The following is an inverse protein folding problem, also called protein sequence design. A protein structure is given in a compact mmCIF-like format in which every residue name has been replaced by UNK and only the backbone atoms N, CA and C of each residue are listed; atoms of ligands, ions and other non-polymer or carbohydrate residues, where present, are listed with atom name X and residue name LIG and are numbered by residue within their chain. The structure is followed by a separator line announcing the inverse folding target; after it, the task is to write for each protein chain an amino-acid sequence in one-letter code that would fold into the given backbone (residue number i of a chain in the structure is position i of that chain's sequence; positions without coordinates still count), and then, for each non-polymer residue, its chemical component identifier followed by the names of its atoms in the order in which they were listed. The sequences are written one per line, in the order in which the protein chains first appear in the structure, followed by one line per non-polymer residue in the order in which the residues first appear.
data_IF_683782254363
#
_entry.id   IF_683782254363
#
_cell.length_a   1.000
_cell.length_b   1.000
_cell.length_c   1.000
_cell.angle_alpha   90.00
_cell.angle_beta   90.00
_cell.angle_gamma   90.00
#
_symmetry.space_group_name_H-M   'P 1'
#
loop_
_entity.id
_entity.type
_entity.pdbx_description
1 polymer ?
#
# COMPACT_ATOMS: atom_id res chain seq x y z
N UNK A 1 0.69 -1.55 12.37
CA UNK A 1 0.79 -2.69 13.12
C UNK A 1 0.51 -4.21 12.47
N UNK A 2 -0.87 -4.39 12.87
CA UNK A 2 -1.31 -5.55 12.19
C UNK A 2 -1.90 -5.65 10.77
N UNK A 3 -1.73 -4.59 10.22
CA UNK A 3 -2.04 -4.84 8.64
C UNK A 3 -0.57 -5.52 7.85
N UNK A 4 0.11 -5.81 8.21
CA UNK A 4 1.02 -6.71 7.79
C UNK A 4 0.93 -8.43 8.05
N UNK A 5 -0.16 -8.64 9.19
CA UNK A 5 -0.32 -10.02 9.61
C UNK A 5 -1.41 -10.49 8.42
N UNK A 6 -2.30 -9.69 7.65
CA UNK A 6 -2.59 -10.41 6.21
C UNK A 6 -1.95 -10.01 5.55
N UNK A 7 -1.22 -9.27 5.04
CA UNK A 7 0.22 -9.47 3.58
C UNK A 7 0.90 -11.02 3.44
N UNK A 8 0.85 -11.49 4.78
CA UNK A 8 1.78 -12.66 4.97
C UNK A 8 0.56 -13.88 5.00
N UNK A 9 -0.57 -13.70 5.38
CA UNK A 9 -1.42 -14.79 5.36
C UNK A 9 -2.24 -14.94 3.80
N UNK A 10 -2.38 -14.07 2.75
CA UNK A 10 -3.06 -14.13 1.63
C UNK A 10 -2.39 -13.52 0.63
N UNK A 11 -1.30 -13.07 0.75
CA UNK A 11 -0.45 -12.14 -0.27
C UNK A 11 0.82 -12.82 -0.52
N UNK A 12 1.56 -13.45 0.53
CA UNK A 12 2.59 -13.81 0.35
C UNK A 12 2.74 -15.36 0.84
N UNK A 13 2.50 -16.57 0.53
CA UNK A 13 2.46 -17.99 0.76
C UNK A 13 3.87 -18.35 1.47
N UNK A 14 4.19 -18.45 2.75
CA UNK A 14 5.22 -18.60 3.86
C UNK A 14 6.61 -19.15 2.76
N UNK A 15 6.30 -19.76 1.80
CA UNK A 15 6.97 -21.25 1.19
C UNK A 15 7.64 -20.63 0.11
N UNK A 16 7.44 -18.93 -0.31
CA UNK A 16 8.60 -18.01 -1.49
C UNK A 16 8.88 -16.99 -0.84
N UNK A 17 8.87 -16.49 0.27
CA UNK A 17 9.54 -15.17 1.25
C UNK A 17 11.04 -14.89 1.24
N UNK A 18 11.59 -14.35 0.52
CA UNK A 18 13.03 -14.37 1.05
C UNK A 18 12.88 -13.39 1.87
N UNK A 19 13.82 -13.07 2.79
CA UNK A 19 14.15 -11.99 3.89
C UNK A 19 15.10 -12.24 4.19
N UNK A 20 15.59 -10.63 3.78
CA UNK A 20 16.98 -10.02 4.23
C UNK A 20 17.36 -9.07 5.25
N UNK A 21 18.29 -9.04 6.02
CA UNK A 21 18.42 -7.77 6.91
C UNK A 21 19.47 -7.14 6.34
N UNK A 22 19.50 -5.56 6.37
CA UNK A 22 20.61 -4.57 6.75
C UNK A 22 20.69 -3.74 7.92
N UNK A 23 22.43 -4.08 8.25
CA UNK A 23 22.35 -3.22 9.59
C UNK A 23 22.91 -2.11 9.14
N UNK A 24 22.86 -1.09 10.38
CA UNK A 24 23.38 -0.15 9.82
C UNK A 24 24.71 0.38 9.50
N UNK A 25 25.01 1.77 8.54
CA UNK A 25 26.42 2.47 8.51
C UNK A 25 26.70 3.11 9.21
N UNK A 26 28.08 2.42 9.33
CA UNK A 26 28.81 3.73 10.19
C UNK A 26 28.92 4.57 9.21
N UNK A 27 29.05 6.59 9.77
CA UNK A 27 29.01 7.83 8.77
C UNK A 27 29.89 7.42 7.86
N UNK A 28 29.77 7.57 6.61
CA UNK A 28 30.48 7.78 4.99
C UNK A 28 29.73 8.29 3.68
N UNK A 29 30.47 8.40 2.89
CA UNK A 29 29.67 8.94 2.43
C UNK A 29 28.18 8.46 1.67
N UNK A 30 27.09 9.19 1.31
CA UNK A 30 25.96 8.58 0.82
C UNK A 30 25.83 7.55 0.03
N UNK A 31 27.02 7.55 -1.04
CA UNK A 31 27.39 7.13 -2.01
C UNK A 31 28.20 5.76 -1.88
N UNK A 32 28.92 5.77 -0.38
CA UNK A 32 29.37 4.03 -0.47
C UNK A 32 28.45 3.07 -0.02
N UNK A 33 28.16 2.19 -0.60
CA UNK A 33 27.67 0.90 -0.54
C UNK A 33 28.53 -0.08 0.50
N UNK A 34 27.67 -0.67 1.85
CA UNK A 34 28.66 -1.60 2.65
C UNK A 34 28.68 -2.96 1.59
N UNK A 35 29.48 -3.94 2.00
CA UNK A 35 29.18 -5.46 1.56
C UNK A 35 27.85 -6.01 1.90
N UNK A 36 27.30 -5.36 2.57
CA UNK A 36 25.64 -6.05 3.05
C UNK A 36 24.82 -5.61 1.93
N UNK A 37 24.95 -4.28 1.90
CA UNK A 37 23.89 -3.80 0.55
C UNK A 37 24.27 -3.96 -0.67
N UNK A 38 25.54 -4.32 -0.91
CA UNK A 38 26.07 -4.62 -2.16
C UNK A 38 25.44 -6.14 -2.63
N UNK A 39 25.30 -6.91 -1.65
CA UNK A 39 24.73 -8.23 -1.62
C UNK A 39 23.35 -8.24 -1.94
N UNK A 40 22.55 -7.40 -1.29
CA UNK A 40 21.14 -7.15 -1.52
C UNK A 40 21.04 -6.80 -2.68
N UNK A 41 21.56 -5.59 -3.32
CA UNK A 41 21.49 -5.32 -4.65
C UNK A 41 22.11 -6.26 -5.98
N UNK A 42 22.63 -6.63 -5.45
CA UNK A 42 23.31 -8.20 -6.46
C UNK A 42 22.35 -9.36 -6.46
N UNK A 43 21.44 -9.43 -5.49
CA UNK A 43 20.64 -10.87 -5.11
C UNK A 43 19.68 -10.93 -6.56
N UNK A 44 19.65 -12.40 -7.13
CA UNK A 44 18.56 -12.65 -7.89
C UNK A 44 17.70 -12.63 -7.43
N UNK A 45 16.79 -11.79 -9.02
CA UNK A 45 14.88 -12.14 -8.42
C UNK A 45 14.88 -13.49 -8.32
N UNK A 46 13.87 -13.62 -6.96
CA UNK A 46 13.24 -14.78 -6.87
C UNK A 46 11.35 -14.47 -6.17
N UNK A 47 10.79 -13.76 -7.80
CA UNK A 47 9.45 -13.99 -7.19
C UNK A 47 9.08 -12.75 -5.53
N UNK A 48 8.81 -13.26 -4.62
CA UNK A 48 8.75 -12.19 -3.80
C UNK A 48 9.82 -12.08 -2.56
N UNK A 49 10.24 -10.90 -2.64
CA UNK A 49 11.57 -10.44 -1.64
C UNK A 49 10.84 -9.60 -0.60
N UNK A 50 11.77 -9.77 0.68
CA UNK A 50 11.27 -9.03 1.77
C UNK A 50 12.60 -8.04 2.33
N UNK A 51 13.21 -6.89 1.97
CA UNK A 51 14.41 -6.56 2.88
C UNK A 51 13.76 -5.39 3.54
N UNK A 52 14.61 -6.15 5.06
CA UNK A 52 14.49 -5.30 6.61
C UNK A 52 15.53 -4.41 6.83
N UNK A 53 15.54 -3.79 7.70
CA UNK A 53 16.20 -3.12 8.58
C UNK A 53 16.05 -1.97 9.19
N UNK A 54 17.11 -1.59 10.08
CA UNK A 54 16.25 -0.31 10.88
C UNK A 54 16.43 0.55 10.15
N UNK A 55 15.29 1.78 11.08
CA UNK A 55 15.73 3.16 10.74
C UNK A 55 17.11 3.72 9.89
N UNK A 56 17.82 4.11 9.07
CA UNK A 56 18.77 4.65 8.76
C UNK A 56 19.63 3.48 8.17
N UNK A 57 19.55 2.22 7.82
CA UNK A 57 20.22 1.10 7.17
C UNK A 57 20.18 1.47 5.35
N UNK A 58 19.69 2.63 4.96
CA UNK A 58 20.14 2.61 3.66
C UNK A 58 18.91 1.66 2.30
N UNK A 59 17.99 1.52 3.19
CA UNK A 59 17.06 0.23 2.81
C UNK A 59 16.19 1.14 1.06
N UNK A 60 16.32 2.43 0.96
CA UNK A 60 15.81 3.47 0.07
C UNK A 60 17.28 3.40 -0.76
N UNK A 61 18.10 3.92 -0.42
CA UNK A 61 19.53 3.42 -1.29
C UNK A 61 19.98 2.13 -2.23
N UNK A 62 19.24 0.95 -1.26
CA UNK A 62 19.52 -0.64 -1.93
C UNK A 62 18.78 -0.20 -2.98
N UNK A 63 17.56 -0.06 -2.98
CA UNK A 63 16.33 0.31 -3.71
C UNK A 63 16.64 0.83 -5.01
N UNK A 64 17.09 1.77 -4.88
CA UNK A 64 17.66 2.58 -5.73
C UNK A 64 18.49 1.85 -6.89
N UNK A 65 19.60 1.25 -5.85
CA UNK A 65 21.16 0.91 -6.76
C UNK A 65 20.70 -0.36 -7.16
N UNK A 66 19.43 -0.80 -6.93
CA UNK A 66 19.02 -2.40 -7.25
C UNK A 66 18.93 -2.09 -8.34
N UNK A 67 18.10 -1.36 -9.40
CA UNK A 67 17.52 -0.50 -10.45
C UNK A 67 18.27 -1.22 -11.88
N UNK A 68 19.33 -0.21 -11.87
CA UNK A 68 20.56 -0.73 -12.78
C UNK A 68 20.75 -2.53 -12.79
N UNK A 69 20.90 -2.91 -11.53
CA UNK A 69 21.15 -4.20 -12.10
C UNK A 69 20.05 -4.90 -12.30
N UNK A 70 18.97 -4.78 -12.36
CA UNK A 70 17.66 -5.65 -12.60
C UNK A 70 17.37 -5.19 -14.07
N UNK A 71 17.74 -3.94 -14.58
CA UNK A 71 18.32 -3.40 -16.05
C UNK A 71 18.96 -4.61 -16.19
N UNK A 72 20.31 -4.27 -16.42
CA UNK A 72 21.60 -4.75 -16.84
C UNK A 72 21.64 -6.42 -16.83
N UNK A 73 20.57 -6.83 -16.20
CA UNK A 73 20.65 -8.76 -15.54
C UNK A 73 19.35 -9.26 -15.96
N UNK A 74 18.14 -8.37 -15.82
CA UNK A 74 16.91 -8.98 -16.05
C UNK A 74 16.12 -8.43 -16.76
N UNK A 75 16.37 -7.55 -17.32
CA UNK A 75 15.13 -6.94 -18.28
C UNK A 75 15.79 -7.09 -19.54
N UNK A 76 16.14 -8.28 -20.78
CA UNK A 76 16.45 -8.74 -21.82
C UNK A 76 15.13 -8.45 -22.97
N UNK A 77 14.37 -8.60 -22.22
CA UNK A 77 13.11 -8.54 -23.07
C UNK A 77 12.29 -7.04 -23.72
N UNK A 78 11.59 -6.88 -24.81
CA UNK A 78 11.59 -5.27 -25.22
C UNK A 78 10.53 -5.20 -23.98
N UNK A 79 9.14 -5.66 -23.32
CA UNK A 79 8.43 -5.48 -22.77
C UNK A 79 8.73 -5.17 -21.24
N UNK A 80 9.97 -5.54 -21.08
CA UNK A 80 10.48 -5.51 -19.52
C UNK A 80 10.77 -3.72 -18.80
N UNK A 81 10.10 -3.72 -18.23
CA UNK A 81 10.08 -2.60 -17.51
C UNK A 81 9.94 -2.59 -15.55
N UNK A 82 10.17 -1.67 -14.96
CA UNK A 82 10.63 -1.46 -13.81
C UNK A 82 9.97 -0.26 -13.26
N UNK A 83 9.18 -0.66 -11.97
CA UNK A 83 8.39 0.23 -11.21
C UNK A 83 8.76 0.04 -9.91
N UNK A 84 9.09 1.32 -9.23
CA UNK A 84 9.69 2.04 -8.06
C UNK A 84 8.59 2.52 -7.46
N UNK A 85 7.29 1.80 -6.44
CA UNK A 85 6.68 2.72 -5.92
C UNK A 85 6.88 3.57 -4.03
N UNK A 86 6.65 4.21 -3.88
CA UNK A 86 6.78 4.85 -2.40
C UNK A 86 5.31 5.18 -2.20
N UNK A 87 5.28 5.92 -0.43
CA UNK A 87 4.03 5.91 -0.16
C UNK A 87 4.29 7.90 -0.37
N UNK A 88 5.28 8.82 0.04
CA UNK A 88 5.25 9.65 0.06
C UNK A 88 6.07 10.78 -0.84
N UNK A 89 5.38 11.58 -0.98
CA UNK A 89 5.80 12.52 -2.21
C UNK A 89 7.28 13.12 -2.06
N UNK A 90 7.24 13.52 -0.72
CA UNK A 90 8.78 13.97 -0.72
C UNK A 90 9.91 13.15 -0.59
N UNK A 91 9.19 11.68 -0.45
CA UNK A 91 10.53 10.77 -0.57
C UNK A 91 10.88 10.18 -1.70
N UNK A 92 9.77 10.83 -3.14
CA UNK A 92 9.62 10.65 -4.34
C UNK A 92 10.77 11.24 -4.96
N UNK A 93 10.75 12.45 -4.13
CA UNK A 93 11.60 13.62 -5.05
C UNK A 93 13.04 13.26 -4.39
N UNK A 94 13.41 12.78 -3.69
CA UNK A 94 14.90 12.15 -3.00
C UNK A 94 14.95 11.00 -3.70
N UNK A 95 14.16 9.87 -3.78
CA UNK A 95 14.63 8.67 -4.77
C UNK A 95 15.05 9.19 -6.19
N UNK A 96 14.47 9.96 -7.14
CA UNK A 96 14.50 10.44 -8.37
C UNK A 96 15.68 11.13 -8.10
N UNK A 97 16.17 12.25 -7.27
CA UNK A 97 17.34 12.42 -7.18
C UNK A 97 18.46 11.29 -7.09
N UNK A 98 18.09 10.22 -6.26
CA UNK A 98 19.21 9.23 -5.93
C UNK A 98 19.44 8.15 -7.52
N UNK A 99 18.52 8.21 -7.88
CA UNK A 99 18.73 7.74 -8.91
C UNK A 99 18.91 7.89 -10.41
N UNK A 100 18.95 9.44 -10.31
CA UNK A 100 19.30 9.96 -11.42
C UNK A 100 20.85 9.87 -11.07
N UNK A 101 21.61 10.16 -10.13
CA UNK A 101 23.05 10.31 -9.79
C UNK A 101 23.78 8.94 -10.04
N UNK A 102 22.76 7.52 -9.53
CA UNK A 102 23.21 6.43 -9.67
C UNK A 102 23.41 5.94 -11.31
N UNK A 103 22.40 6.56 -12.59
CA UNK A 103 22.37 6.26 -13.30
C UNK A 103 23.57 7.41 -14.20
N UNK A 104 23.61 8.29 -13.57
CA UNK A 104 24.80 9.30 -14.22
C UNK A 104 25.78 9.71 -13.22
N UNK A 105 26.80 8.01 -12.64
CA UNK A 105 27.79 8.69 -11.58
C UNK A 105 28.65 9.55 -12.67
N UNK A 106 29.03 9.57 -13.69
CA UNK A 106 30.28 10.27 -14.57
C UNK A 106 29.42 11.32 -15.73
N UNK A 107 28.90 12.22 -14.92
CA UNK A 107 28.51 14.07 -15.46
C UNK A 107 30.02 14.46 -15.83
N UNK A 108 30.72 13.66 -15.80
CA UNK A 108 32.27 13.98 -16.52
C UNK A 108 32.58 12.95 -17.45
N UNK A 109 31.56 12.44 -18.87
CA UNK A 109 32.28 11.91 -20.34
C UNK A 109 31.83 10.29 -19.85
N UNK A 110 30.68 10.12 -21.03
CA UNK A 110 30.94 9.41 -22.34
C UNK A 110 30.51 7.82 -22.37
N UNK A 111 29.97 7.50 -23.18
CA UNK A 111 29.86 6.19 -23.47
C UNK A 111 28.61 5.09 -23.08
N UNK A 112 27.86 5.01 -22.81
CA UNK A 112 26.78 4.81 -22.41
C UNK A 112 25.51 4.85 -23.96
N UNK A 113 25.92 4.96 -25.03
CA UNK A 113 25.00 5.23 -25.96
C UNK A 113 25.04 3.93 -27.12
N UNK A 114 25.67 2.65 -26.44
CA UNK A 114 25.33 1.12 -26.95
C UNK A 114 24.48 0.23 -26.19
N UNK A 115 23.15 0.26 -26.59
CA UNK A 115 22.48 -0.24 -26.21
C UNK A 115 21.10 0.11 -26.20
N UNK A 116 20.45 0.43 -27.19
CA UNK A 116 18.82 1.22 -26.89
C UNK A 116 18.04 0.00 -27.19
N UNK A 117 17.78 -0.31 -25.94
CA UNK A 117 16.57 -0.69 -25.57
C UNK A 117 16.12 0.27 -24.37
N UNK A 118 15.11 1.04 -24.55
CA UNK A 118 14.95 1.98 -23.54
C UNK A 118 14.09 1.07 -22.45
N UNK A 119 14.39 0.55 -21.50
CA UNK A 119 13.98 -0.52 -20.40
C UNK A 119 13.28 0.79 -19.77
N UNK A 120 12.04 1.22 -19.01
CA UNK A 120 11.26 1.89 -18.77
C UNK A 120 11.26 1.54 -17.23
N UNK A 121 11.82 2.71 -16.48
CA UNK A 121 11.94 3.18 -15.48
C UNK A 121 10.80 3.83 -14.47
N UNK A 122 9.73 3.53 -14.32
CA UNK A 122 8.92 4.37 -13.64
C UNK A 122 8.70 4.79 -11.91
N UNK A 123 9.30 5.61 -11.53
CA UNK A 123 9.36 6.07 -9.96
C UNK A 123 7.99 6.70 -9.97
N UNK A 124 7.21 6.59 -9.22
CA UNK A 124 5.94 6.90 -8.83
C UNK A 124 5.21 6.84 -7.40
N UNK A 125 4.53 7.60 -6.90
CA UNK A 125 3.41 7.20 -5.32
C UNK A 125 2.34 6.40 -6.09
N UNK A 126 2.36 5.61 -4.95
CA UNK A 126 1.18 4.52 -4.86
C UNK A 126 -0.05 5.31 -4.99
N UNK A 127 -0.12 6.16 -4.70
CA UNK A 127 -1.59 7.22 -4.57
C UNK A 127 -1.79 8.42 -6.29
N UNK A 128 -0.55 8.42 -6.86
CA UNK A 128 -0.71 8.79 -8.17
C UNK A 128 -1.13 7.75 -9.07
N UNK A 129 -0.63 6.35 -8.98
CA UNK A 129 -0.95 5.55 -9.86
C UNK A 129 -2.78 4.74 -9.73
N UNK A 130 -2.74 5.08 -7.90
CA UNK A 130 -4.02 4.54 -8.00
C UNK A 130 -5.16 5.62 -8.02
N UNK A 131 -4.95 7.01 -8.36
CA UNK A 131 -5.61 8.32 -8.73
C UNK A 131 -5.85 8.20 -10.56
N UNK A 132 -4.48 7.37 -11.12
CA UNK A 132 -4.93 7.43 -12.85
C UNK A 132 -5.59 6.25 -12.94
N UNK A 133 -5.93 5.03 -12.36
CA UNK A 133 -6.87 4.29 -12.91
C UNK A 133 -8.15 4.74 -11.98
N UNK A 134 -8.27 5.44 -11.10
CA UNK A 134 -9.34 5.76 -10.69
C UNK A 134 -9.87 6.89 -11.97
N UNK A 135 -9.64 7.72 -12.24
CA UNK A 135 -9.77 8.60 -13.29
C UNK A 135 -10.28 7.75 -14.45
N UNK A 136 -10.22 6.77 -14.78
CA UNK A 136 -10.28 6.27 -16.11
C UNK A 136 -12.07 5.40 -16.16
N UNK A 137 -12.77 5.42 -14.46
CA UNK A 137 -14.40 4.54 -14.65
C UNK A 137 -14.66 5.83 -13.52
N UNK A 138 -13.99 6.79 -13.39
CA UNK A 138 -14.71 8.04 -12.98
C UNK A 138 -15.52 8.85 -13.90
N UNK A 139 -16.73 8.46 -14.28
CA UNK A 139 -17.61 10.04 -14.89
C UNK A 139 -17.45 11.68 -14.95
N UNK A 140 -16.79 11.41 -13.58
CA UNK A 140 -17.22 13.02 -12.94
C UNK A 140 -15.65 13.69 -13.56
N UNK A 141 -15.80 15.01 -14.18
CA UNK A 141 -15.10 15.87 -15.23
C UNK A 141 -14.41 16.14 -13.76
N UNK A 142 -14.47 17.12 -12.45
CA UNK A 142 -13.84 16.89 -11.11
C UNK A 142 -14.08 16.13 -10.31
N UNK A 143 -13.29 15.85 -9.28
CA UNK A 143 -13.11 14.64 -8.56
C UNK A 143 -12.54 16.03 -7.00
N UNK A 144 -13.41 16.37 -6.20
CA UNK A 144 -13.75 16.69 -5.44
C UNK A 144 -13.69 15.94 -3.87
N UNK A 145 -12.59 15.58 -3.28
CA UNK A 145 -11.72 14.80 -2.25
C UNK A 145 -12.26 15.40 -1.21
N UNK A 146 -13.31 14.84 -0.11
CA UNK A 146 -14.13 15.11 0.66
C UNK A 146 -12.56 15.73 1.86
N UNK A 147 -12.88 16.68 2.16
CA UNK A 147 -12.40 17.57 3.58
C UNK A 147 -12.02 16.48 4.94
N UNK A 148 -12.03 16.54 6.05
CA UNK A 148 -12.32 15.93 7.53
C UNK A 148 -13.32 16.76 8.23
N UNK A 149 -13.74 18.01 7.71
CA UNK A 149 -14.82 18.80 8.19
C UNK A 149 -16.04 17.99 7.48
N UNK A 150 -15.75 17.78 5.86
CA UNK A 150 -17.05 16.86 5.31
C UNK A 150 -17.10 15.70 5.66
N UNK A 151 -16.11 14.89 5.90
CA UNK A 151 -16.44 13.29 6.72
C UNK A 151 -17.04 13.45 8.07
N UNK A 152 -16.98 14.28 8.81
CA UNK A 152 -17.36 14.39 9.78
C UNK A 152 -18.62 15.03 10.02
N UNK A 153 -19.33 15.81 9.43
CA UNK A 153 -20.19 16.35 8.90
C UNK A 153 -21.79 14.89 7.96
N UNK A 154 -20.90 15.35 6.97
CA UNK A 154 -21.51 13.51 6.45
C UNK A 154 -21.96 12.70 7.16
N UNK A 155 -21.05 11.91 8.35
CA UNK A 155 -21.54 10.86 9.09
C UNK A 155 -21.75 11.37 9.82
N UNK A 156 -22.27 12.64 10.89
CA UNK A 156 -23.24 12.99 11.54
C UNK A 156 -24.29 13.13 11.15
N UNK A 157 -24.51 13.39 9.53
CA UNK A 157 -26.32 13.29 9.08
C UNK A 157 -26.41 11.61 8.91
N UNK A 158 -25.60 10.54 8.55
CA UNK A 158 -25.95 9.27 8.62
C UNK A 158 -26.15 8.45 9.49
N UNK A 159 -25.48 9.03 10.99
CA UNK A 159 -26.11 8.76 12.11
C UNK A 159 -27.62 9.12 12.46
N UNK A 160 -27.70 10.56 12.26
CA UNK A 160 -28.74 11.05 12.62
C UNK A 160 -30.03 10.23 11.62
N UNK A 161 -30.36 10.46 10.29
CA UNK A 161 -30.88 9.17 9.68
C UNK A 161 -30.91 7.70 10.09
N UNK A 162 -29.90 7.08 10.51
CA UNK A 162 -30.00 5.71 11.12
C UNK A 162 -30.72 5.67 12.45
N UNK A 163 -30.43 6.50 13.32
CA UNK A 163 -30.81 6.68 14.64
C UNK A 163 -31.88 6.92 14.59
N UNK A 164 -32.99 7.44 13.75
CA UNK A 164 -34.56 7.41 13.79
C UNK A 164 -35.40 6.19 13.75
N UNK A 165 -34.58 4.99 12.81
CA UNK A 165 -35.14 3.72 13.15
C UNK A 165 -35.17 3.14 14.44
N UNK A 166 -35.98 2.39 13.88
CA UNK A 166 -36.41 2.06 15.20
C UNK A 166 -35.52 0.14 15.49
N UNK A 167 -34.88 -0.12 17.00
CA UNK A 167 -34.18 -0.85 17.42
C UNK A 167 -32.50 -0.77 16.71
N UNK A 168 -32.45 0.69 16.82
CA UNK A 168 -31.09 1.28 16.05
C UNK A 168 -30.05 0.95 17.37
N UNK A 169 -28.89 0.30 17.23
CA UNK A 169 -28.11 -0.43 18.12
C UNK A 169 -27.49 1.39 18.99
N UNK A 170 -27.28 1.10 19.78
CA UNK A 170 -26.88 2.44 21.06
C UNK A 170 -25.26 2.53 20.32
N UNK A 171 -24.82 2.08 19.78
CA UNK A 171 -23.03 2.10 18.78
C UNK A 171 -22.94 3.66 18.16
N UNK A 172 -24.81 3.35 17.24
CA UNK A 172 -24.88 4.61 16.01
C UNK A 172 -25.40 5.62 17.19
N UNK A 173 -24.87 6.58 17.53
CA UNK A 173 -24.28 7.54 18.01
C UNK A 173 -23.16 8.97 17.93
N UNK A 174 -23.65 10.17 17.99
CA UNK A 174 -23.33 11.42 17.70
C UNK A 174 -21.49 11.11 18.56
N UNK A 175 -21.66 10.92 19.53
CA UNK A 175 -20.35 10.60 20.26
C UNK A 175 -19.44 9.40 19.74
N UNK A 176 -19.80 8.83 19.42
CA UNK A 176 -19.21 7.10 18.60
C UNK A 176 -18.57 8.15 17.18
N UNK A 177 -19.06 9.34 16.59
CA UNK A 177 -18.57 9.35 15.33
C UNK A 177 -17.44 9.35 14.72
N UNK A 178 -16.01 9.31 15.26
CA UNK A 178 -14.87 9.11 15.43
C UNK A 178 -14.81 7.48 14.85
N UNK A 179 -14.98 7.36 16.13
CA UNK A 179 -15.05 5.75 16.01
C UNK A 179 -15.66 4.71 14.92
N UNK A 180 -16.59 5.30 14.30
CA UNK A 180 -17.93 4.98 13.27
C UNK A 180 -17.01 5.31 11.69
N UNK A 181 -16.56 6.81 12.02
CA UNK A 181 -15.52 6.80 10.65
C UNK A 181 -14.62 5.85 10.25
N UNK A 182 -13.68 5.39 11.46
CA UNK A 182 -12.36 4.98 11.58
C UNK A 182 -12.65 3.73 11.28
N UNK A 183 -14.17 2.77 11.69
CA UNK A 183 -14.65 1.73 11.04
C UNK A 183 -15.01 1.63 9.85
N UNK A 184 -15.73 2.40 9.35
CA UNK A 184 -15.92 2.77 7.94
C UNK A 184 -14.70 2.15 7.03
N UNK A 185 -13.82 3.40 7.39
CA UNK A 185 -12.45 3.00 6.65
C UNK A 185 -11.53 2.64 6.76
N UNK A 186 -11.68 1.81 8.05
CA UNK A 186 -11.30 0.05 8.19
C UNK A 186 -11.93 -0.85 6.84
N UNK A 187 -12.99 -0.65 6.64
CA UNK A 187 -13.88 -1.67 5.79
C UNK A 187 -13.58 -1.82 4.52
N UNK A 188 -13.44 -0.52 3.84
CA UNK A 188 -12.99 0.41 2.76
C UNK A 188 -11.89 -0.46 2.67
N UNK A 189 -10.52 -0.41 3.69
CA UNK A 189 -9.35 -0.42 3.68
C UNK A 189 -8.79 -1.94 3.90
N UNK A 190 -9.49 -3.12 3.84
CA UNK A 190 -9.66 -4.07 3.85
C UNK A 190 -10.61 -4.89 2.95
N UNK A 191 -10.67 -4.04 1.26
CA UNK A 191 -11.97 -4.57 0.83
C UNK A 191 -13.04 -5.28 1.16
N UNK A 192 -13.63 -5.12 1.70
CA UNK A 192 -15.12 -5.82 2.76
C UNK A 192 -15.99 -5.03 2.02
N UNK A 193 -16.63 -6.36 0.87
CA UNK A 193 -17.41 -5.98 -0.17
C UNK A 193 -19.02 -5.98 0.12
N UNK A 194 -19.48 -7.07 1.18
CA UNK A 194 -20.74 -7.66 1.91
C UNK A 194 -20.34 -7.36 3.07
N UNK A 195 -22.06 -7.91 3.74
CA UNK A 195 -22.51 -7.60 4.92
C UNK A 195 -21.64 -8.58 5.63
N UNK A 196 -21.83 -9.82 4.60
CA UNK A 196 -21.50 -11.09 5.09
C UNK A 196 -20.46 -11.22 5.41
N UNK A 197 -19.18 -10.50 4.70
CA UNK A 197 -17.93 -10.72 4.92
C UNK A 197 -17.41 -9.53 6.26
N UNK A 198 -18.18 -8.66 6.23
CA UNK A 198 -17.79 -7.80 7.29
C UNK A 198 -18.48 -8.46 8.98
N UNK A 199 -19.76 -9.17 8.59
CA UNK A 199 -19.79 -9.93 10.12
C UNK A 199 -18.72 -11.10 10.46
N UNK A 200 -18.43 -12.01 9.30
CA UNK A 200 -17.03 -12.84 9.82
C UNK A 200 -15.79 -12.42 9.97
N UNK A 201 -15.51 -11.42 9.46
CA UNK A 201 -13.98 -11.12 9.48
C UNK A 201 -13.41 -10.94 10.70
N UNK A 202 -12.60 -11.19 11.60
CA UNK A 202 -11.55 -10.99 12.26
C UNK A 202 -10.59 -9.19 12.84
N UNK A 203 -11.45 -8.72 13.49
CA UNK A 203 -10.97 -7.53 13.58
C UNK A 203 -9.81 -6.92 14.10
N UNK A 204 -8.58 -8.23 13.75
CA UNK A 204 -7.47 -8.17 14.11
C UNK A 204 -6.47 -6.65 14.43
N UNK A 205 -6.18 -6.21 15.20
CA UNK A 205 -5.86 -4.91 15.72
C UNK A 205 -6.23 -3.62 16.08
N UNK A 206 -7.85 -3.78 16.06
CA UNK A 206 -8.95 -2.84 16.69
C UNK A 206 -9.40 -3.04 17.84
N UNK A 207 -8.82 -4.19 18.53
CA UNK A 207 -9.04 -4.62 19.89
C UNK A 207 -8.74 -3.94 21.25
N UNK A 208 -7.64 -3.51 20.71
CA UNK A 208 -6.39 -3.10 22.08
C UNK A 208 -6.07 -1.56 22.03
N UNK A 209 -6.71 -0.47 21.53
CA UNK A 209 -6.88 1.23 22.25
C UNK A 209 -7.07 1.15 24.33
N UNK A 210 -6.49 0.48 24.55
CA UNK A 210 -6.45 0.69 25.88
C UNK A 210 -7.16 2.08 26.53
N UNK A 211 -6.14 3.64 25.80
CA UNK A 211 -6.85 4.87 25.76
C UNK A 211 -7.47 5.29 25.64
N UNK A 212 -8.49 4.89 24.78
CA UNK A 212 -9.76 5.51 23.85
C UNK A 212 -11.01 4.82 24.29
N UNK A 213 -11.81 5.22 25.04
CA UNK A 213 -13.21 4.76 25.38
C UNK A 213 -13.83 4.34 24.20
N UNK A 214 -13.41 3.57 23.47
CA UNK A 214 -14.48 2.95 21.95
C UNK A 214 -14.99 1.58 22.35
N UNK A 215 -15.95 1.04 21.82
CA UNK A 215 -16.32 0.41 22.02
C UNK A 215 -15.86 -1.04 21.90
N UNK A 216 -14.87 -1.49 22.90
CA UNK A 216 -14.10 -2.43 22.59
C UNK A 216 -14.35 -3.84 22.12
N UNK A 217 -15.48 -4.12 21.75
CA UNK A 217 -15.56 -5.52 21.01
C UNK A 217 -16.54 -5.50 20.46
N UNK A 218 -16.53 -6.10 18.80
CA UNK A 218 -17.89 -5.82 17.78
C UNK A 218 -17.81 -7.38 17.51
N UNK A 219 -18.68 -8.42 18.23
CA UNK A 219 -19.05 -9.38 18.00
C UNK A 219 -19.77 -9.79 16.75
N UNK A 220 -18.71 -10.73 16.05
CA UNK A 220 -19.49 -11.45 14.57
C UNK A 220 -20.40 -11.89 14.44
N UNK A 221 -21.49 -11.42 13.57
CA UNK A 221 -23.14 -11.69 13.16
C UNK A 221 -23.73 -10.89 14.39
N UNK A 222 -23.64 -9.51 14.38
CA UNK A 222 -24.45 -8.69 15.21
C UNK A 222 -24.99 -7.94 15.13
N UNK A 223 -26.21 -7.01 15.40
CA UNK A 223 -27.45 -6.39 15.06
C UNK A 223 -26.36 -4.98 15.11
N UNK A 224 -25.06 -5.20 15.61
CA UNK A 224 -23.76 -3.87 16.33
C UNK A 224 -23.26 -3.41 14.64
N UNK A 225 -22.59 -4.66 13.88
CA UNK A 225 -21.74 -4.54 12.87
C UNK A 225 -22.90 -4.26 11.84
N UNK A 226 -23.95 -5.16 11.62
CA UNK A 226 -25.15 -4.68 10.60
C UNK A 226 -25.58 -3.25 10.37
N UNK A 227 -25.71 -3.05 11.74
CA UNK A 227 -25.95 -1.47 11.96
C UNK A 227 -24.78 -0.23 11.29
N UNK A 228 -23.14 -1.00 11.38
CA UNK A 228 -22.53 -0.42 10.93
C UNK A 228 -22.30 -0.20 9.43
N UNK A 229 -22.49 -1.73 8.79
CA UNK A 229 -22.37 -1.40 7.33
C UNK A 229 -23.32 -0.95 6.61
N UNK A 230 -24.41 -1.01 7.17
CA UNK A 230 -25.49 -0.15 6.70
C UNK A 230 -25.26 0.81 6.99
N UNK A 231 -24.54 1.74 8.17
CA UNK A 231 -24.45 3.19 8.49
C UNK A 231 -23.10 3.84 7.15
N UNK A 232 -22.30 2.54 6.88
CA UNK A 232 -21.34 2.67 5.57
C UNK A 232 -21.95 3.11 4.62
N UNK A 233 -23.19 2.18 4.17
CA UNK A 233 -23.89 2.93 2.96
C UNK A 233 -24.49 3.88 2.72
N UNK A 234 -25.21 4.54 3.62
CA UNK A 234 -26.12 5.46 3.70
C UNK A 234 -25.11 6.80 3.72
N UNK A 235 -23.74 6.75 4.55
CA UNK A 235 -22.68 7.79 4.37
C UNK A 235 -21.65 7.40 2.75
N UNK A 236 -21.60 6.72 2.25
CA UNK A 236 -21.27 6.22 0.82
C UNK A 236 -22.24 7.24 -0.36
N UNK A 237 -23.76 7.00 0.14
CA UNK A 237 -24.76 7.55 -0.66
C UNK A 237 -24.80 8.94 -0.44
N UNK A 238 -24.46 9.25 1.00
CA UNK A 238 -24.52 10.72 1.17
C UNK A 238 -23.21 11.25 0.27
N UNK A 239 -21.75 10.97 0.93
CA UNK A 239 -20.91 11.36 -0.06
C UNK A 239 -20.92 11.87 -1.57
N UNK A 240 -22.05 10.25 -2.13
CA UNK A 240 -21.74 10.24 -4.20
C UNK A 240 -22.97 11.54 -4.39
N UNK A 241 -24.13 12.09 -3.28
CA UNK A 241 -25.04 12.74 -3.64
C UNK A 241 -24.44 14.26 -3.76
N UNK A 242 -23.64 14.63 -2.39
CA UNK A 242 -22.85 16.05 -2.75
C UNK A 242 -21.42 15.79 -3.52
N UNK A 243 -21.21 15.19 -4.36
CA UNK A 243 -20.09 15.04 -5.22
C UNK A 243 -18.61 14.57 -4.60
N UNK A 244 -18.96 14.58 -3.42
CA UNK A 244 -17.37 14.44 -2.98
C UNK A 244 -17.22 12.73 -3.19
N UNK A 245 -15.55 12.54 -2.91
CA UNK A 245 -15.25 11.20 -2.93
C UNK A 245 -14.28 11.17 -2.06
N UNK A 246 -14.39 9.86 -1.25
CA UNK A 246 -13.29 9.39 -0.45
C UNK A 246 -12.14 8.77 -0.78
N UNK A 247 -10.93 9.01 -0.15
CA UNK A 247 -9.59 8.31 -1.04
C UNK A 247 -9.67 6.79 -0.90
N UNK A 248 -10.41 6.00 0.09
CA UNK A 248 -10.21 4.92 0.70
C UNK A 248 -11.00 4.13 -0.44
N UNK A 249 -12.01 4.81 -0.70
CA UNK A 249 -13.64 4.21 -1.43
C UNK A 249 -13.01 4.39 -3.00
N UNK A 250 -11.98 5.65 -3.21
CA UNK A 250 -10.79 5.95 -4.82
C UNK A 250 -10.81 4.19 -5.03
N UNK A 251 -9.74 4.17 -3.56
CA UNK A 251 -8.31 2.99 -4.09
C UNK A 251 -9.22 1.85 -4.44
N UNK A 252 -10.48 1.77 -3.34
CA UNK A 252 -11.15 0.19 -3.70
C UNK A 252 -11.29 0.30 -5.44
N UNK A 253 -12.34 1.26 -6.12
CA UNK A 253 -13.07 1.69 -7.26
C UNK A 253 -11.86 1.44 -8.14
N UNK A 254 -11.04 2.15 -7.99
CA UNK A 254 -9.73 2.25 -8.72
C UNK A 254 -9.33 0.65 -9.30
N UNK A 255 -9.23 -0.33 -8.66
CA UNK A 255 -9.07 -2.07 -9.22
C UNK A 255 -10.37 -2.28 -9.64
N UNK A 256 -11.19 -1.89 -10.25
CA UNK A 256 -12.07 -2.42 -11.03
C UNK A 256 -11.88 -1.82 -12.59
N UNK A 257 -10.54 -0.78 -12.35
CA UNK A 257 -10.33 -0.10 -13.96
C UNK A 257 -9.69 -1.08 -14.90
N UNK A 258 -9.54 -1.24 -15.70
CA UNK A 258 -8.35 -2.56 -16.88
C UNK A 258 -7.15 -1.96 -16.49
N UNK A 259 -6.53 -3.09 -16.85
CA UNK A 259 -4.91 -2.61 -16.69
C UNK A 259 -4.27 -3.58 -18.01
N UNK A 260 -3.92 -2.53 -18.59
CA UNK A 260 -3.17 -2.38 -19.94
C UNK A 260 -1.43 -2.92 -19.92
N UNK A 261 -1.33 -4.18 -21.12
CA UNK A 261 -0.16 -5.09 -20.99
C UNK A 261 0.51 -3.91 -21.30
N UNK A 262 0.81 -2.70 -21.42
CA UNK A 262 1.83 -1.60 -21.60
C UNK A 262 2.06 -1.01 -20.03
N UNK A 263 1.31 -1.17 -19.08
CA UNK A 263 1.19 -0.72 -17.71
C UNK A 263 1.73 -1.78 -16.62
N UNK A 264 1.98 -2.28 -17.25
CA UNK A 264 2.73 -3.60 -16.26
C UNK A 264 4.28 -4.13 -16.29
N UNK A 265 4.72 -4.55 -15.06
CA UNK A 265 5.83 -4.51 -14.84
C UNK A 265 6.23 -6.11 -14.22
N UNK A 266 7.95 -6.10 -15.56
CA UNK A 266 8.21 -7.01 -14.91
C UNK A 266 8.82 -7.18 -13.35
N UNK A 267 9.49 -6.32 -13.10
CA UNK A 267 9.98 -6.08 -11.57
C UNK A 267 9.39 -4.80 -10.53
N UNK A 268 9.16 -4.72 -9.64
CA UNK A 268 8.36 -4.08 -8.99
C UNK A 268 9.09 -3.63 -7.26
N UNK A 269 9.40 -2.28 -6.71
CA UNK A 269 10.05 -1.88 -5.71
C UNK A 269 9.50 -1.63 -5.08
N UNK A 270 8.77 -1.59 -3.85
CA UNK A 270 7.60 -0.98 -3.04
C UNK A 270 8.65 -0.85 -1.86
N UNK A 271 9.19 0.83 -2.06
CA UNK A 271 9.35 1.59 -0.60
C UNK A 271 8.27 1.36 0.03
N UNK A 272 8.51 2.00 1.65
CA UNK A 272 7.63 1.96 2.62
C UNK A 272 6.06 1.12 3.10
N UNK A 273 6.53 0.05 2.27
CA UNK A 273 5.48 -1.23 2.28
C UNK A 273 4.44 -1.17 3.42
N UNK A 274 5.19 -1.18 4.39
CA UNK A 274 4.13 -0.90 5.20
C UNK A 274 3.42 0.07 5.65
N UNK A 275 3.31 0.99 4.75
CA UNK A 275 1.72 2.12 4.76
C UNK A 275 0.85 2.01 4.20
N UNK A 276 1.03 1.07 2.78
CA UNK A 276 0.31 0.67 2.18
C UNK A 276 -1.04 0.09 2.44
N UNK A 277 -2.22 0.17 2.35
CA UNK A 277 -3.80 -0.54 1.84
C UNK A 277 -3.58 -1.42 1.49
N UNK A 278 -4.73 -2.19 1.82
CA UNK A 278 -4.68 -3.64 1.04
C UNK A 278 -5.14 -3.37 -0.16
N UNK A 279 -5.97 -2.15 -1.08
CA UNK A 279 -6.40 -2.07 -1.83
C UNK A 279 -5.11 -1.46 -2.64
N UNK A 280 -4.10 -0.82 -1.89
CA UNK A 280 -3.18 -0.65 -3.13
C UNK A 280 -2.15 -1.82 -3.36
N UNK A 281 -2.13 -2.42 -2.29
CA UNK A 281 -1.51 -3.93 -2.51
C UNK A 281 -1.78 -4.62 -3.52
N UNK A 282 -3.41 -4.70 -3.99
CA UNK A 282 -3.90 -5.10 -4.71
C UNK A 282 -3.40 -4.55 -6.21
N UNK A 283 -4.04 -3.29 -5.91
CA UNK A 283 -3.28 -2.56 -7.62
C UNK A 283 -1.89 -2.93 -7.78
N UNK A 284 -1.14 -2.83 -7.10
CA UNK A 284 0.56 -3.18 -7.58
C UNK A 284 0.44 -4.83 -7.72
N UNK A 285 -0.05 -5.61 -7.37
CA UNK A 285 -0.40 -6.70 -8.03
C UNK A 285 -0.41 -7.31 -9.58
N UNK A 286 -1.92 -6.26 -9.64
CA UNK A 286 -2.55 -6.15 -10.86
C UNK A 286 -1.87 -5.54 -12.16
N UNK A 287 -0.83 -4.77 -11.63
CA UNK A 287 0.51 -4.22 -13.03
C UNK A 287 1.40 -4.82 -12.31
N UNK A 288 1.55 -6.31 -11.98
CA UNK A 288 2.73 -7.39 -11.76
C UNK A 288 2.93 -7.93 -13.33
N UNK A 289 3.40 -8.06 -13.79
CA UNK A 289 3.76 -8.48 -15.28
C UNK A 289 4.55 -10.38 -14.45
N UNK A 290 4.15 -11.76 -14.14
CA UNK A 290 4.66 -12.43 -14.19
C UNK A 290 5.13 -13.22 -15.02
N UNK A 291 6.60 -13.54 -14.66
CA UNK A 291 7.65 -13.82 -15.52
C UNK A 291 8.97 -15.02 -14.62
N UNK A 292 9.15 -15.86 -15.04
CA UNK A 292 10.47 -16.53 -14.47
C UNK A 292 10.99 -15.86 -13.70
N UNK A 293 11.73 -14.79 -13.83
CA UNK A 293 12.74 -14.06 -13.37
C UNK A 293 11.86 -12.78 -13.12
N UNK A 294 10.61 -12.53 -12.91
CA UNK A 294 10.19 -11.22 -12.17
C UNK A 294 10.21 -11.00 -10.71
N UNK A 295 9.51 -9.93 -10.42
CA UNK A 295 9.93 -9.65 -8.47
C UNK A 295 9.02 -8.52 -8.53
N UNK A 296 8.76 -8.65 -6.50
CA UNK A 296 8.20 -7.77 -5.87
C UNK A 296 8.88 -7.65 -4.68
N UNK A 297 9.47 -6.69 -4.82
CA UNK A 297 10.37 -6.34 -3.82
C UNK A 297 9.66 -5.23 -2.49
N UNK A 298 9.63 -5.90 -1.45
CA UNK A 298 8.56 -5.45 -0.09
C UNK A 298 9.89 -4.63 0.86
N UNK A 299 9.94 -3.90 1.12
CA UNK A 299 10.73 -3.25 2.12
C UNK A 299 10.17 -1.93 3.30
N UNK A 300 9.64 -2.54 4.30
CA UNK A 300 9.08 -2.28 5.44
C UNK A 300 10.34 -1.30 6.28
N UNK A 301 9.33 -0.43 7.05
CA UNK A 301 10.44 0.77 7.97
C UNK A 301 10.56 0.32 9.24
N UNK A 302 11.44 0.12 9.95
CA UNK A 302 11.61 -0.06 11.25
C UNK A 302 12.15 -1.87 11.37
N UNK A 303 12.22 -2.32 12.67
CA UNK A 303 12.07 -3.78 13.41
C UNK A 303 10.70 -3.87 14.06
N UNK A 304 9.45 -3.59 13.03
CA UNK A 304 8.47 -3.65 13.17
C UNK A 304 7.47 -5.01 12.89
N UNK A 305 7.88 -6.02 12.89
CA UNK A 305 7.76 -7.41 12.62
C UNK A 305 7.73 -8.00 14.07
N UNK A 306 7.08 -7.66 15.36
CA UNK A 306 6.77 -8.80 16.52
C UNK A 306 6.15 -9.79 15.83
N UNK A 307 5.61 -10.27 15.04
CA UNK A 307 4.90 -11.28 14.70
C UNK A 307 5.27 -12.50 13.65
N UNK A 308 6.82 -12.39 13.48
CA UNK A 308 6.87 -13.59 12.80
C UNK A 308 7.77 -15.10 13.41
N UNK A 309 7.68 -15.18 14.73
CA UNK A 309 7.97 -16.12 15.80
C UNK A 309 7.17 -17.10 16.19
N UNK A 310 5.67 -16.83 16.37
CA UNK A 310 4.51 -17.17 16.89
C UNK A 310 4.15 -18.59 16.03
N UNK A 311 5.06 -19.30 15.01
CA UNK A 311 4.24 -20.68 14.55
C UNK A 311 5.97 -21.57 14.99
N UNK A 312 6.71 -20.97 15.53
CA UNK A 312 7.93 -22.00 16.47
C UNK A 312 7.12 -22.97 17.81
N UNK A 313 5.91 -22.47 18.54
CA UNK A 313 5.21 -22.87 19.69
C UNK A 313 3.93 -23.54 19.41
N UNK A 314 3.94 -24.38 18.86
CA UNK A 314 3.05 -25.44 19.11
C UNK A 314 3.75 -27.03 18.55
#
# INVERSE_FOLDING_TARGET
MKRMQWLQSKILPHSHLIKLTINRTQEGDLMQLNLEQKKLIQMEPAGHCLIKGVAGSGKTTVAVHRIPYLMDHYCYEKEDQILLVTFNKTLLNYIKYLYDKVENPESQLGMAEIMNQEVKVDIRTIDSIVFKYYRRICSRDEIKIASNTEKYRLMSKAIHLLGERENTPKVIHQKNTRFLLDEVEWIDACLIDTLEDYQQVDRIGRASNMMEKTPQKLLKNSEVRRAIYELKELYQQLLEKEGLADFRQMNREALKAPVKKEETYTHIIIDESQDLTKAQLEMIKRMHRPKQYASITFKPEGQSLWFMDEERRK
#
